data_IF_408282117580
#
_entry.id   IF_408282117580
#
_cell.length_a   1.000
_cell.length_b   1.000
_cell.length_c   1.000
_cell.angle_alpha   90.00
_cell.angle_beta   90.00
_cell.angle_gamma   90.00
#
_symmetry.space_group_name_H-M   'P 1'
#
loop_
_entity.id
_entity.type
_entity.pdbx_description
1 polymer ?
#
# COMPACT_ATOMS: atom_id res chain seq x y z
N UNK A 1 -1.67 -38.52 21.50
CA UNK A 1 -2.84 -37.90 21.27
C UNK A 1 -3.22 -38.39 20.49
N UNK A 2 -4.55 -39.14 19.84
CA UNK A 2 -5.38 -40.17 18.61
C UNK A 2 -5.79 -38.64 18.23
N UNK A 3 -5.58 -38.33 16.79
CA UNK A 3 -5.60 -37.07 15.93
C UNK A 3 -7.00 -36.26 16.04
N UNK A 4 -8.15 -37.43 16.34
CA UNK A 4 -9.71 -37.17 16.42
C UNK A 4 -9.44 -36.41 17.81
N UNK A 5 -8.91 -36.97 18.86
CA UNK A 5 -8.86 -36.10 20.23
C UNK A 5 -8.33 -34.70 20.61
N UNK A 6 -7.23 -34.57 19.21
CA UNK A 6 -6.26 -33.36 19.24
C UNK A 6 -7.48 -31.74 18.50
N UNK A 7 -8.11 -32.91 17.15
CA UNK A 7 -9.61 -32.13 16.68
C UNK A 7 -11.08 -31.44 17.68
N UNK A 8 -10.93 -32.49 18.62
CA UNK A 8 -12.29 -32.16 19.26
C UNK A 8 -11.73 -31.43 20.52
N UNK A 9 -10.02 -31.14 21.14
CA UNK A 9 -9.61 -30.22 22.07
C UNK A 9 -10.23 -28.82 21.69
N UNK A 10 -10.88 -28.31 20.58
CA UNK A 10 -10.96 -27.02 20.51
C UNK A 10 -9.83 -26.40 20.23
N UNK A 11 -8.56 -26.85 19.90
CA UNK A 11 -7.35 -26.33 19.43
C UNK A 11 -7.38 -25.56 17.72
N UNK A 12 -7.94 -25.64 17.09
CA UNK A 12 -8.37 -25.60 15.78
C UNK A 12 -9.08 -24.95 15.88
N UNK A 13 -9.61 -24.22 16.48
CA UNK A 13 -11.08 -23.44 15.86
C UNK A 13 -10.77 -22.53 15.58
N UNK A 14 -11.88 -21.92 14.60
CA UNK A 14 -11.06 -20.35 14.90
C UNK A 14 -10.58 -19.45 14.98
N UNK A 15 -11.44 -19.27 16.36
CA UNK A 15 -11.13 -18.32 17.50
C UNK A 15 -9.67 -18.49 18.13
N UNK A 16 -8.69 -19.47 18.24
CA UNK A 16 -7.45 -20.20 18.15
C UNK A 16 -6.42 -19.58 17.18
N UNK A 17 -6.63 -20.30 16.04
CA UNK A 17 -6.51 -20.03 14.73
C UNK A 17 -6.15 -18.85 14.58
N UNK A 18 -7.14 -17.75 15.26
CA UNK A 18 -7.21 -16.12 14.75
C UNK A 18 -6.06 -15.54 15.86
N UNK A 19 -6.24 -16.24 17.08
CA UNK A 19 -5.57 -15.67 17.98
C UNK A 19 -3.90 -16.21 17.79
N UNK A 20 -4.04 -17.51 17.07
CA UNK A 20 -2.39 -17.64 16.90
C UNK A 20 -1.76 -16.94 15.82
N UNK A 21 -2.46 -16.63 14.71
CA UNK A 21 -2.20 -15.52 13.47
C UNK A 21 -2.01 -13.96 14.35
N UNK A 22 -2.33 -13.42 15.24
CA UNK A 22 -2.35 -11.94 15.75
C UNK A 22 -1.00 -12.02 16.76
N UNK A 23 -0.55 -13.05 16.94
CA UNK A 23 0.44 -13.40 17.92
C UNK A 23 1.84 -13.63 17.51
N UNK A 24 1.73 -13.84 16.31
CA UNK A 24 3.18 -13.88 15.37
C UNK A 24 3.77 -12.66 14.95
N UNK A 25 5.13 -12.76 15.04
CA UNK A 25 5.52 -11.45 15.08
C UNK A 25 5.94 -11.33 13.58
N UNK A 26 5.37 -9.83 12.71
CA UNK A 26 5.52 -9.57 11.79
C UNK A 26 6.83 -9.12 11.50
N UNK A 27 7.60 -9.58 10.11
CA UNK A 27 8.69 -8.32 9.91
C UNK A 27 8.27 -7.31 9.62
N UNK A 28 8.84 -6.10 9.96
CA UNK A 28 8.38 -4.61 9.57
C UNK A 28 8.66 -4.37 8.06
N UNK A 29 7.70 -4.11 6.79
CA UNK A 29 7.98 -4.10 5.78
C UNK A 29 8.28 -2.44 5.64
N UNK A 30 8.50 -1.49 4.42
CA UNK A 30 9.99 -0.39 4.37
C UNK A 30 8.19 0.24 4.66
N UNK A 31 7.43 0.80 4.01
CA UNK A 31 6.43 1.62 3.47
C UNK A 31 5.79 1.30 4.95
N UNK A 32 5.55 0.53 5.67
CA UNK A 32 5.05 0.09 6.93
C UNK A 32 5.49 0.95 7.90
N UNK A 33 7.01 1.09 7.89
CA UNK A 33 7.86 1.40 8.62
C UNK A 33 7.59 3.09 8.79
N UNK A 34 7.37 3.57 7.56
CA UNK A 34 7.81 4.79 7.17
C UNK A 34 5.89 5.34 7.49
N UNK A 35 4.74 4.61 7.94
CA UNK A 35 3.77 4.88 8.26
C UNK A 35 3.25 6.15 7.46
N UNK A 36 3.05 5.56 6.35
CA UNK A 36 3.07 6.61 5.22
C UNK A 36 1.46 6.05 4.70
N UNK A 37 1.13 4.93 4.98
CA UNK A 37 -0.19 4.80 5.26
C UNK A 37 -1.16 4.09 6.72
N UNK A 38 -2.29 4.63 6.60
CA UNK A 38 -3.28 4.78 7.84
C UNK A 38 -3.99 3.61 7.06
N UNK A 39 -4.42 1.99 8.72
CA UNK A 39 -5.13 1.18 8.22
C UNK A 39 -6.44 1.43 9.05
N UNK A 40 -7.97 1.14 8.36
CA UNK A 40 -8.83 1.25 9.23
C UNK A 40 -9.73 -0.22 8.14
N UNK A 41 -10.38 -0.72 8.94
CA UNK A 41 -11.36 -1.72 8.68
C UNK A 41 -12.60 -1.36 8.22
N UNK A 42 -13.30 -1.67 7.01
CA UNK A 42 -14.53 -1.55 6.70
C UNK A 42 -15.69 -2.74 6.41
N UNK A 43 -16.89 -2.40 6.28
CA UNK A 43 -17.79 -3.36 7.12
C UNK A 43 -18.72 -3.22 5.42
N UNK A 44 -18.27 -2.50 4.62
CA UNK A 44 -18.71 -3.05 3.24
C UNK A 44 -17.92 -3.23 2.39
N UNK A 45 -18.65 -3.67 0.82
CA UNK A 45 -17.12 -3.85 -0.22
C UNK A 45 -16.90 -3.07 -0.68
N UNK A 46 -17.08 -1.74 -0.57
CA UNK A 46 -17.07 -0.75 -1.34
C UNK A 46 -16.89 0.18 -0.54
N UNK A 47 -15.92 1.46 -0.93
CA UNK A 47 -15.28 2.86 -0.62
C UNK A 47 -15.80 3.70 -1.15
N UNK A 48 -16.58 4.81 -0.88
CA UNK A 48 -17.09 5.68 -1.62
C UNK A 48 -15.81 7.27 -1.28
N UNK A 49 -15.44 8.04 -2.01
CA UNK A 49 -14.51 8.94 -1.59
C UNK A 49 -15.39 10.22 -2.22
N UNK A 50 -16.57 10.82 -1.18
CA UNK A 50 -17.02 12.69 -2.05
C UNK A 50 -15.96 13.64 -1.77
N UNK A 51 -15.89 14.04 -2.89
CA UNK A 51 -14.84 15.49 -3.26
C UNK A 51 -16.18 16.58 -3.34
N UNK A 52 -15.68 17.70 -2.31
CA UNK A 52 -17.02 18.78 -2.88
C UNK A 52 -15.71 20.26 -2.84
N UNK A 53 -15.95 20.29 -4.38
CA UNK A 53 -14.66 21.33 -4.57
C UNK A 53 -15.24 22.76 -4.06
N UNK A 54 -14.91 23.24 -3.12
CA UNK A 54 -14.95 24.78 -2.99
C UNK A 54 -14.76 25.72 -3.87
N UNK A 55 -15.09 26.14 -4.69
CA UNK A 55 -15.17 27.49 -5.21
C UNK A 55 -15.20 28.60 -5.00
N UNK A 56 -14.41 29.47 -4.56
CA UNK A 56 -14.41 30.72 -4.74
C UNK A 56 -14.99 31.63 -5.95
N UNK A 57 -16.26 31.90 -6.12
CA UNK A 57 -16.44 32.52 -6.90
C UNK A 57 -16.71 33.71 -7.04
N UNK A 58 -16.21 34.52 -8.49
CA UNK A 58 -16.46 35.92 -8.43
C UNK A 58 -17.88 36.55 -8.85
N UNK A 59 -18.41 37.90 -7.76
CA UNK A 59 -19.57 37.73 -7.56
C UNK A 59 -19.78 39.19 -9.48
N UNK A 60 -20.99 39.12 -9.94
CA UNK A 60 -20.41 39.79 -11.02
C UNK A 60 -21.26 41.77 -10.48
N UNK A 61 -20.86 42.16 -10.73
CA UNK A 61 -21.65 43.66 -10.93
C UNK A 61 -22.38 44.27 -11.06
N UNK A 62 -23.68 44.65 -10.00
CA UNK A 62 -24.93 44.82 -10.86
C UNK A 62 -25.66 46.44 -10.28
N UNK A 63 -26.35 47.06 -11.57
CA UNK A 63 -26.86 48.50 -11.05
C UNK A 63 -27.74 48.45 -9.62
N UNK A 64 -27.32 49.67 -9.11
CA UNK A 64 -28.53 49.91 -8.16
C UNK A 64 -29.60 49.78 -8.18
N UNK A 65 -30.19 48.58 -7.97
CA UNK A 65 -32.01 48.39 -8.28
C UNK A 65 -32.33 47.24 -9.10
N UNK A 66 -31.05 46.61 -9.63
CA UNK A 66 -31.04 45.35 -10.29
C UNK A 66 -31.29 43.90 -9.49
N UNK A 67 -31.76 43.05 -9.70
CA UNK A 67 -31.65 41.48 -8.55
C UNK A 67 -30.15 40.78 -8.89
N UNK A 68 -29.59 40.58 -8.23
CA UNK A 68 -27.91 39.62 -8.46
C UNK A 68 -28.35 38.74 -8.78
N UNK A 69 -27.47 37.75 -9.70
CA UNK A 69 -27.39 36.07 -10.05
C UNK A 69 -26.86 35.72 -8.72
N UNK A 70 -27.63 34.68 -8.82
CA UNK A 70 -27.29 33.17 -7.68
C UNK A 70 -26.08 32.63 -8.41
N UNK A 71 -25.31 32.50 -7.22
CA UNK A 71 -23.64 31.40 -7.91
C UNK A 71 -24.15 29.92 -7.67
N UNK A 72 -23.56 29.27 -8.49
CA UNK A 72 -23.71 28.01 -8.81
C UNK A 72 -23.66 26.99 -7.51
N UNK A 73 -23.93 26.16 -7.49
CA UNK A 73 -23.61 25.07 -6.31
C UNK A 73 -22.43 24.11 -6.48
N UNK A 74 -21.42 24.05 -5.55
CA UNK A 74 -20.75 23.35 -5.72
C UNK A 74 -21.01 21.65 -6.19
N UNK A 75 -20.23 21.40 -7.30
CA UNK A 75 -20.20 20.58 -7.72
C UNK A 75 -19.63 19.19 -6.97
N UNK A 76 -20.08 18.05 -6.68
CA UNK A 76 -20.13 16.76 -5.43
C UNK A 76 -19.54 16.34 -6.49
N UNK A 77 -18.06 15.31 -6.77
CA UNK A 77 -17.58 14.10 -7.19
C UNK A 77 -17.75 13.08 -6.59
N UNK A 78 -18.19 11.86 -6.65
CA UNK A 78 -17.96 10.50 -6.15
C UNK A 78 -16.69 9.59 -6.57
N UNK A 79 -15.66 9.41 -6.47
CA UNK A 79 -15.07 8.38 -6.35
C UNK A 79 -14.94 6.59 -5.81
N UNK A 80 -15.50 5.94 -6.58
CA UNK A 80 -15.96 4.61 -5.56
C UNK A 80 -15.01 3.80 -6.08
N UNK A 81 -14.11 2.96 -4.80
CA UNK A 81 -13.41 1.73 -4.78
C UNK A 81 -14.23 0.68 -4.54
N UNK A 82 -13.71 -0.47 -4.66
CA UNK A 82 -14.04 -1.84 -4.44
C UNK A 82 -13.24 -2.70 -3.75
N UNK A 83 -13.33 -3.22 -2.89
CA UNK A 83 -12.20 -3.82 -2.10
C UNK A 83 -11.91 -5.15 -2.55
N UNK A 84 -10.53 -5.44 -2.53
CA UNK A 84 -10.01 -6.46 -2.97
C UNK A 84 -10.05 -8.00 -2.36
N UNK A 85 -10.28 -8.73 -2.81
CA UNK A 85 -10.56 -10.52 -1.66
C UNK A 85 -9.12 -11.01 -2.30
N UNK A 86 -8.40 -10.97 -1.03
CA UNK A 86 -6.82 -12.22 -1.37
C UNK A 86 -7.07 -13.18 -0.39
N UNK A 87 -7.95 -14.56 -0.66
CA UNK A 87 -7.62 -15.74 -0.14
C UNK A 87 -6.45 -16.26 -0.66
N UNK A 88 -6.11 -16.74 0.44
CA UNK A 88 -4.63 -17.80 0.41
C UNK A 88 -5.14 -18.78 1.39
N UNK A 89 -6.03 -19.95 0.67
CA UNK A 89 -6.44 -20.97 1.28
C UNK A 89 -5.16 -22.31 1.46
N UNK A 90 -5.06 -22.86 2.40
CA UNK A 90 -4.15 -23.75 2.86
C UNK A 90 -4.85 -24.83 3.22
N UNK A 91 -3.93 -26.28 3.07
CA UNK A 91 -4.50 -27.38 3.65
C UNK A 91 -3.63 -27.83 4.77
N UNK A 92 -3.67 -29.02 5.67
CA UNK A 92 -2.47 -30.01 5.75
C UNK A 92 -3.04 -31.59 5.62
N UNK A 93 -1.88 -32.46 4.85
CA UNK A 93 -2.41 -33.42 4.47
C UNK A 93 -1.94 -34.08 5.70
N UNK A 94 -2.48 -35.76 5.31
CA UNK A 94 -1.65 -36.88 6.71
C UNK A 94 0.22 -36.88 6.39
N UNK A 95 0.81 -37.28 4.63
CA UNK A 95 2.32 -37.03 4.39
C UNK A 95 2.71 -35.56 5.39
N UNK A 96 2.43 -34.44 5.36
CA UNK A 96 2.81 -33.54 6.34
C UNK A 96 3.05 -33.88 7.22
N UNK A 97 1.94 -34.33 8.13
CA UNK A 97 2.03 -34.62 9.47
C UNK A 97 3.28 -36.48 9.62
N UNK A 98 3.14 -37.13 8.35
CA UNK A 98 4.30 -38.01 9.39
C UNK A 98 5.41 -38.25 8.85
N UNK A 99 5.26 -37.17 7.58
CA UNK A 99 7.56 -37.32 7.03
C UNK A 99 7.85 -36.61 7.27
N UNK A 100 7.45 -35.30 8.30
CA UNK A 100 8.18 -33.91 8.50
C UNK A 100 9.04 -34.05 10.07
N UNK A 101 10.22 -34.57 9.28
CA UNK A 101 10.86 -34.42 11.12
C UNK A 101 11.27 -32.87 11.22
N UNK A 102 11.06 -32.50 12.73
CA UNK A 102 11.19 -31.30 12.87
C UNK A 102 12.95 -30.94 12.95
N UNK A 103 13.08 -29.55 12.75
CA UNK A 103 14.17 -28.86 12.19
C UNK A 103 15.22 -28.53 13.42
N UNK A 104 15.83 -30.02 13.78
CA UNK A 104 16.79 -29.81 15.46
C UNK A 104 16.58 -30.68 16.21
N UNK A 105 15.64 -31.82 16.41
CA UNK A 105 15.40 -32.52 17.43
C UNK A 105 14.82 -33.85 17.52
N UNK A 106 14.91 -34.85 17.99
CA UNK A 106 14.82 -36.38 17.78
C UNK A 106 13.64 -37.15 18.44
N UNK A 107 12.93 -35.82 19.42
CA UNK A 107 11.52 -36.81 20.28
C UNK A 107 10.24 -35.88 20.07
N UNK A 108 9.15 -36.79 19.46
CA UNK A 108 8.24 -36.29 19.71
C UNK A 108 7.21 -35.78 19.39
N UNK A 109 5.77 -35.63 19.01
CA UNK A 109 4.85 -35.13 19.07
C UNK A 109 3.87 -33.72 19.56
N UNK A 110 4.87 -32.77 18.52
CA UNK A 110 4.34 -31.43 18.18
C UNK A 110 3.83 -30.95 17.08
N UNK A 111 4.06 -32.13 16.00
CA UNK A 111 4.51 -31.64 14.49
C UNK A 111 3.03 -30.85 14.07
N UNK A 112 2.10 -31.60 14.27
CA UNK A 112 1.12 -31.16 13.65
C UNK A 112 0.47 -29.59 14.04
N UNK A 113 0.97 -29.07 15.19
CA UNK A 113 0.42 -27.58 15.09
C UNK A 113 1.99 -26.96 14.35
N UNK A 114 2.94 -27.36 14.78
CA UNK A 114 4.10 -26.49 13.95
C UNK A 114 3.78 -26.58 12.61
N UNK A 115 2.99 -27.57 11.95
CA UNK A 115 3.14 -27.20 10.59
C UNK A 115 2.14 -26.26 9.65
N UNK A 116 0.39 -26.50 10.69
CA UNK A 116 -0.21 -25.26 10.97
C UNK A 116 0.20 -23.75 11.02
N UNK A 117 1.30 -23.65 12.06
CA UNK A 117 1.87 -22.30 12.60
C UNK A 117 2.58 -22.06 11.62
N UNK A 118 3.52 -22.70 10.25
CA UNK A 118 4.32 -22.52 9.52
C UNK A 118 3.48 -22.29 8.07
N UNK A 119 2.30 -23.55 7.72
CA UNK A 119 1.48 -22.39 6.90
C UNK A 119 0.72 -21.00 6.81
N UNK A 120 0.20 -20.94 8.12
CA UNK A 120 -0.36 -19.68 8.28
C UNK A 120 0.58 -18.18 8.81
N UNK A 121 2.16 -18.98 9.41
CA UNK A 121 3.41 -17.80 8.86
C UNK A 121 3.47 -17.78 7.16
N UNK A 122 3.25 -18.15 6.12
CA UNK A 122 3.62 -18.18 5.40
C UNK A 122 2.55 -17.40 4.29
N UNK A 123 1.31 -17.87 5.17
CA UNK A 123 0.40 -16.98 4.65
C UNK A 123 -0.10 -15.58 4.99
N UNK A 124 0.24 -15.39 6.17
CA UNK A 124 0.42 -13.81 6.56
C UNK A 124 1.68 -13.13 6.27
N UNK A 125 2.72 -13.58 6.05
CA UNK A 125 3.96 -13.26 5.34
C UNK A 125 3.49 -12.78 3.72
N UNK A 126 3.18 -13.55 3.26
CA UNK A 126 2.51 -13.11 2.20
C UNK A 126 1.37 -12.66 1.54
N UNK A 127 0.75 -12.41 2.67
CA UNK A 127 -0.75 -11.16 2.50
C UNK A 127 0.02 -9.25 2.83
N UNK A 128 1.07 -9.53 3.95
CA UNK A 128 1.75 -8.19 4.01
C UNK A 128 2.67 -8.01 3.48
N UNK A 129 3.40 -8.78 2.29
CA UNK A 129 4.06 -8.56 1.32
C UNK A 129 3.09 -8.00 0.02
N UNK A 130 1.59 -8.44 -0.14
CA UNK A 130 1.33 -8.24 -1.49
C UNK A 130 0.27 -6.76 -1.12
N UNK A 131 0.07 -6.60 0.66
CA UNK A 131 0.26 -4.87 0.89
C UNK A 131 0.70 -4.05 0.50
N UNK A 132 1.70 -4.27 1.14
CA UNK A 132 3.03 -3.59 0.80
C UNK A 132 3.29 -3.61 -0.73
N UNK A 133 2.76 -4.62 -1.74
CA UNK A 133 3.24 -4.20 -3.24
C UNK A 133 1.74 -3.36 -3.64
N UNK A 134 0.85 -3.61 -3.10
CA UNK A 134 -0.61 -2.30 -3.18
C UNK A 134 0.11 -1.06 -2.73
N UNK A 135 0.26 -1.04 -1.47
CA UNK A 135 1.42 0.68 -1.14
C UNK A 135 1.92 1.43 -2.02
N UNK A 136 3.15 0.23 -2.65
CA UNK A 136 3.80 0.83 -3.59
C UNK A 136 3.08 1.36 -5.10
N UNK A 137 2.34 0.04 -5.23
CA UNK A 137 1.26 0.76 -6.14
C UNK A 137 0.38 2.09 -5.83
N UNK A 138 0.07 2.08 -5.42
CA UNK A 138 -0.88 3.36 -4.81
C UNK A 138 0.53 4.55 -4.71
N UNK A 139 1.72 4.53 -4.51
CA UNK A 139 2.57 5.77 -4.86
C UNK A 139 3.01 6.08 -6.43
N UNK A 140 2.90 5.24 -6.86
CA UNK A 140 2.80 5.16 -8.01
C UNK A 140 1.76 5.60 -8.99
N UNK A 141 0.71 5.35 -8.55
CA UNK A 141 -1.04 6.00 -9.12
C UNK A 141 -1.39 4.93 -9.64
N UNK A 142 -0.67 3.66 -9.70
CA UNK A 142 -1.59 2.42 -10.63
C UNK A 142 -1.46 0.88 -9.49
N UNK A 143 -2.62 0.47 -8.98
CA UNK A 143 -2.47 -0.59 -7.72
C UNK A 143 -2.57 -1.78 -9.30
N UNK A 144 -1.48 -2.86 -9.20
CA UNK A 144 -1.02 -3.96 -9.90
C UNK A 144 -1.34 -5.25 -9.19
N UNK A 145 -2.10 -5.90 -9.76
CA UNK A 145 -2.22 -7.78 -9.11
C UNK A 145 -0.68 -8.01 -9.47
N UNK A 146 -0.80 -9.59 -8.65
CA UNK A 146 0.39 -10.58 -9.30
C UNK A 146 0.81 -10.85 -10.69
N UNK A 147 -0.12 -10.48 -11.23
CA UNK A 147 0.23 -11.25 -12.68
C UNK A 147 0.50 -9.82 -13.78
N UNK A 148 0.44 -8.69 -13.09
CA UNK A 148 0.21 -7.31 -13.75
C UNK A 148 -0.86 -6.52 -13.92
N UNK A 149 -2.12 -7.69 -13.88
CA UNK A 149 -3.43 -6.68 -13.87
C UNK A 149 -3.47 -5.66 -13.07
N UNK A 150 -3.73 -4.18 -13.59
CA UNK A 150 -4.05 -3.42 -13.12
C UNK A 150 -5.63 -3.52 -12.41
N UNK A 151 -5.23 -3.08 -11.35
CA UNK A 151 -6.46 -3.43 -9.99
C UNK A 151 -7.22 -2.47 -10.24
N UNK A 152 -6.36 -1.09 -9.70
CA UNK A 152 -7.23 0.29 -9.71
C UNK A 152 -6.17 1.11 -10.08
N UNK A 153 -6.64 1.97 -11.24
CA UNK A 153 -5.87 3.38 -11.89
C UNK A 153 -6.54 4.60 -11.03
N UNK A 154 -5.43 4.80 -10.44
CA UNK A 154 -5.32 6.51 -9.07
C UNK A 154 -5.63 7.61 -10.28
N UNK A 155 -4.53 8.05 -11.22
CA UNK A 155 -4.81 8.69 -12.05
C UNK A 155 -6.01 9.11 -12.93
N UNK A 156 -6.60 7.51 -13.73
CA UNK A 156 -8.37 7.76 -14.16
C UNK A 156 -9.11 8.16 -13.16
N UNK A 157 -9.05 7.40 -11.92
CA UNK A 157 -9.94 7.59 -10.69
C UNK A 157 -10.31 9.20 -10.65
N UNK A 158 -8.60 9.80 -10.07
CA UNK A 158 -9.08 10.89 -10.40
C UNK A 158 -9.24 12.36 -10.65
N UNK A 159 -8.67 11.63 -12.57
CA UNK A 159 -8.56 12.86 -13.49
C UNK A 159 -7.40 13.40 -13.53
N UNK A 160 -6.45 12.85 -13.11
CA UNK A 160 -5.25 13.32 -12.97
C UNK A 160 -4.53 12.81 -13.83
N UNK A 161 -3.26 14.00 -14.85
CA UNK A 161 -2.48 13.17 -15.74
C UNK A 161 -1.48 12.51 -15.44
N UNK A 162 -1.12 11.42 -16.26
CA UNK A 162 -0.03 10.62 -15.80
C UNK A 162 1.55 10.93 -16.12
N UNK A 163 1.68 12.13 -16.75
CA UNK A 163 2.78 13.64 -16.87
C UNK A 163 3.00 13.79 -16.16
N UNK A 164 2.05 14.32 -15.20
CA UNK A 164 2.06 15.45 -13.90
C UNK A 164 3.39 14.76 -13.16
N UNK A 165 3.07 13.35 -12.54
CA UNK A 165 3.73 12.34 -11.61
C UNK A 165 5.38 12.04 -12.48
N UNK A 166 5.85 11.77 -13.72
CA UNK A 166 6.84 11.24 -14.36
C UNK A 166 7.68 12.93 -14.41
N UNK A 167 8.97 12.33 -14.03
CA UNK A 167 10.11 12.70 -14.72
C UNK A 167 11.16 12.31 -14.71
N UNK A 168 11.47 12.93 -16.19
CA UNK A 168 12.51 12.11 -16.84
C UNK A 168 14.05 12.46 -16.10
N UNK A 169 14.92 11.85 -15.83
CA UNK A 169 16.29 12.00 -15.46
C UNK A 169 17.28 11.64 -16.49
N UNK A 170 17.81 12.38 -17.02
CA UNK A 170 19.41 12.58 -18.18
C UNK A 170 20.81 12.21 -16.84
N UNK A 171 21.30 10.92 -16.78
CA UNK A 171 22.23 10.91 -16.28
C UNK A 171 23.35 11.35 -16.42
N UNK A 172 23.75 12.00 -17.61
CA UNK A 172 24.34 12.84 -18.69
C UNK A 172 24.92 14.55 -18.18
N UNK A 173 23.64 14.80 -17.90
CA UNK A 173 23.54 16.02 -17.25
C UNK A 173 23.77 16.62 -15.56
N UNK A 174 24.10 17.40 -15.30
CA UNK A 174 23.99 17.75 -13.47
C UNK A 174 23.12 17.17 -12.96
N UNK A 175 22.94 16.20 -11.96
CA UNK A 175 21.59 15.60 -11.47
C UNK A 175 21.27 16.50 -10.21
N UNK A 176 22.09 17.44 -9.79
CA UNK A 176 21.63 18.40 -8.95
C UNK A 176 20.58 19.24 -9.47
N UNK A 177 20.49 19.85 -10.28
CA UNK A 177 19.27 20.97 -10.87
C UNK A 177 18.42 20.05 -11.62
N UNK A 178 18.61 18.69 -12.12
CA UNK A 178 17.37 17.71 -12.27
C UNK A 178 16.24 17.59 -10.79
N UNK A 179 17.36 17.68 -9.82
CA UNK A 179 16.41 16.74 -8.93
C UNK A 179 15.80 18.19 -8.01
N UNK A 180 16.29 19.20 -8.35
CA UNK A 180 15.99 20.65 -8.07
C UNK A 180 14.35 21.19 -8.84
N UNK A 181 14.89 20.45 -10.27
CA UNK A 181 13.69 20.64 -11.13
C UNK A 181 12.60 19.90 -10.65
N UNK A 182 12.60 18.44 -10.34
CA UNK A 182 11.50 17.64 -9.64
C UNK A 182 11.17 18.11 -8.43
N UNK A 183 11.91 18.31 -7.64
CA UNK A 183 11.26 19.43 -6.41
C UNK A 183 10.27 19.99 -6.89
N UNK A 184 10.56 21.22 -7.83
CA UNK A 184 9.86 22.39 -7.68
C UNK A 184 8.33 22.05 -8.15
N UNK A 185 8.37 20.86 -9.34
CA UNK A 185 7.59 20.13 -10.02
C UNK A 185 6.56 19.36 -8.92
N UNK A 186 6.77 18.89 -8.40
CA UNK A 186 6.57 18.02 -7.51
C UNK A 186 5.17 19.35 -6.41
N UNK A 187 6.45 20.35 -5.79
CA UNK A 187 5.81 21.59 -5.23
C UNK A 187 4.60 21.99 -5.81
N UNK A 188 4.66 22.05 -6.92
CA UNK A 188 3.50 23.13 -8.13
C UNK A 188 2.05 22.40 -7.51
N UNK A 189 2.44 21.01 -8.33
CA UNK A 189 1.03 19.46 -8.29
C UNK A 189 0.69 19.75 -6.80
N UNK A 190 1.44 19.70 -5.37
CA UNK A 190 0.76 19.58 -4.49
C UNK A 190 0.05 21.07 -4.20
N UNK A 191 -1.45 21.14 -4.58
CA UNK A 191 -1.96 21.76 -4.25
C UNK A 191 -2.78 21.75 -2.69
N UNK A 192 -1.57 21.62 -1.90
CA UNK A 192 -1.94 21.56 -0.57
C UNK A 192 -1.18 21.50 0.14
N UNK A 193 -0.55 21.37 1.55
CA UNK A 193 0.28 21.04 2.51
C UNK A 193 1.22 20.71 2.21
N UNK A 194 2.16 22.05 1.75
CA UNK A 194 3.75 21.27 1.53
C UNK A 194 4.80 20.23 2.29
N UNK A 195 4.77 19.21 1.55
CA UNK A 195 5.32 18.35 2.66
C UNK A 195 7.13 18.96 2.76
N UNK A 196 7.49 18.98 4.08
CA UNK A 196 9.18 19.59 4.69
C UNK A 196 10.02 18.48 4.07
N UNK A 197 9.62 17.25 4.31
CA UNK A 197 10.25 16.34 4.13
C UNK A 197 9.74 14.95 2.76
N UNK A 198 10.12 15.07 1.65
CA UNK A 198 9.57 13.95 0.58
C UNK A 198 10.87 12.93 1.18
N UNK A 199 10.60 11.39 1.42
CA UNK A 199 11.38 10.65 1.07
C UNK A 199 11.20 9.84 -0.04
N UNK A 200 13.01 9.97 -0.82
CA UNK A 200 13.03 9.60 -2.29
C UNK A 200 13.44 7.89 -2.04
N UNK A 201 12.53 6.74 -2.79
CA UNK A 201 12.50 5.69 -2.76
C UNK A 201 13.20 5.74 -4.40
N UNK A 202 14.72 5.05 -4.39
CA UNK A 202 15.67 4.58 -5.30
C UNK A 202 15.74 2.98 -5.69
N UNK A 203 15.48 2.38 -6.76
CA UNK A 203 15.67 1.13 -7.02
C UNK A 203 17.57 1.09 -7.37
N UNK A 204 18.00 0.12 -7.13
CA UNK A 204 19.56 -0.59 -7.55
C UNK A 204 19.93 0.16 -8.70
N UNK A 205 18.96 0.07 -10.09
CA UNK A 205 19.69 0.46 -10.94
C UNK A 205 19.74 2.01 -11.22
N UNK A 206 18.84 2.74 -10.43
CA UNK A 206 19.16 4.32 -10.14
C UNK A 206 20.42 4.63 -9.73
N UNK A 207 20.83 3.73 -8.36
CA UNK A 207 21.86 3.91 -7.78
C UNK A 207 23.36 3.59 -7.98
N UNK A 208 23.33 2.62 -8.96
CA UNK A 208 24.84 2.02 -9.59
C UNK A 208 25.07 2.60 -10.51
N UNK A 209 24.41 3.70 -11.46
CA UNK A 209 25.30 4.93 -11.79
C UNK A 209 25.99 6.08 -10.90
N UNK A 210 24.88 6.56 -10.18
CA UNK A 210 25.16 7.91 -9.09
C UNK A 210 26.43 7.41 -8.50
N UNK A 211 26.73 5.71 -8.12
CA UNK A 211 28.19 5.63 -6.85
C UNK A 211 29.36 5.92 -7.63
N UNK A 212 29.21 6.22 -8.86
CA UNK A 212 30.66 6.77 -9.54
C UNK A 212 30.98 8.17 -9.35
N UNK A 213 29.77 8.94 -9.02
CA UNK A 213 30.01 10.32 -8.90
C UNK A 213 30.60 10.66 -7.59
N UNK A 214 31.59 10.77 -7.34
CA UNK A 214 32.12 11.05 -5.65
C UNK A 214 31.97 12.36 -5.09
N UNK A 215 30.61 13.27 -5.69
CA UNK A 215 30.48 14.47 -4.97
C UNK A 215 28.84 14.19 -5.19
N UNK A 216 28.14 13.97 -3.57
CA UNK A 216 27.53 14.16 -2.97
C UNK A 216 27.98 15.01 -1.79
N UNK A 217 28.27 16.70 -1.66
CA UNK A 217 28.13 16.80 -0.51
C UNK A 217 26.86 17.23 0.28
N UNK A 218 27.39 16.93 1.74
CA UNK A 218 26.40 17.25 2.64
C UNK A 218 26.46 18.41 2.92
N UNK A 219 25.79 19.50 2.68
CA UNK A 219 25.68 20.78 3.20
C UNK A 219 23.80 20.88 3.97
N UNK A 220 24.59 20.96 4.91
CA UNK A 220 23.72 21.44 6.04
C UNK A 220 21.88 21.39 6.33
#
# INVERSE_FOLDING_TARGET
MEMQQALESGKFSITELTAAINNMDVPRLRLAELKLFEEKGIRTTTIDIEYKDGQIQLVEDVERGEDGKPLDDPNRKIVSFKAVHLPVPASVSADDVLNTRAFGTSDELEELQAVIDEKLDIARQSLDATIEYFRFGAIFGKVLSKNGTVIVDLFKAFEISEANGENTIDFNNPLATQLLQVKRDSEKQQKGIKDQKVPCFLSSGFLRPTAGKRNLYQSV
#
